data_IF_219794940703
#
_entry.id   IF_219794940703
#
_cell.length_a   1.000
_cell.length_b   1.000
_cell.length_c   1.000
_cell.angle_alpha   90.00
_cell.angle_beta   90.00
_cell.angle_gamma   90.00
#
_symmetry.space_group_name_H-M   'P 1'
#
loop_
_entity.id
_entity.type
_entity.pdbx_description
1 polymer ?
#
# COMPACT_ATOMS: atom_id res chain seq x y z
N UNK A 1 10.04 2.17 -12.59
CA UNK A 1 9.47 3.34 -11.23
C UNK A 1 8.66 3.73 -11.73
N UNK A 2 8.48 4.67 -13.36
CA UNK A 2 7.21 5.19 -13.73
C UNK A 2 5.83 3.92 -13.93
N UNK A 3 5.88 2.62 -13.86
CA UNK A 3 5.09 1.77 -14.17
C UNK A 3 4.63 1.47 -12.72
N UNK A 4 5.22 1.54 -11.51
CA UNK A 4 4.06 1.05 -10.23
C UNK A 4 3.31 2.51 -9.97
N UNK A 5 3.79 3.25 -10.54
CA UNK A 5 2.72 4.77 -9.86
C UNK A 5 1.60 4.87 -10.70
N UNK A 6 1.98 4.13 -12.00
CA UNK A 6 0.59 4.05 -13.05
C UNK A 6 -0.15 3.02 -12.45
N UNK A 7 0.75 1.85 -12.14
CA UNK A 7 -0.36 0.67 -11.83
C UNK A 7 -1.35 0.59 -10.86
N UNK A 8 -0.61 1.43 -10.21
CA UNK A 8 -1.75 1.95 -8.86
C UNK A 8 -2.50 2.91 -8.54
N UNK A 9 -2.14 3.56 -10.03
CA UNK A 9 -3.27 4.54 -10.70
C UNK A 9 -4.29 3.77 -11.00
N UNK A 10 -3.92 3.17 -12.01
CA UNK A 10 -4.96 2.34 -12.88
C UNK A 10 -5.68 1.38 -11.95
N UNK A 11 -4.95 0.53 -10.93
CA UNK A 11 -6.04 -0.15 -10.43
C UNK A 11 -7.29 0.91 -9.58
N UNK A 12 -7.11 2.19 -9.30
CA UNK A 12 -8.31 3.07 -9.13
C UNK A 12 -7.86 3.42 -7.19
N UNK A 13 -6.14 3.58 -6.83
CA UNK A 13 -6.10 4.42 -5.34
C UNK A 13 -6.98 5.62 -5.63
N UNK A 14 -7.33 5.81 -4.18
CA UNK A 14 -7.60 7.45 -4.21
C UNK A 14 -6.30 8.66 -4.40
N UNK A 15 -5.50 8.39 -4.49
CA UNK A 15 -3.80 9.01 -4.56
C UNK A 15 -3.21 8.03 -4.07
N UNK A 16 -1.63 8.39 -4.56
CA UNK A 16 -0.74 7.70 -4.77
C UNK A 16 0.83 8.28 -4.36
N UNK A 17 1.52 8.06 -3.99
CA UNK A 17 2.70 8.81 -3.73
C UNK A 17 4.36 7.50 -3.44
N UNK A 18 5.34 8.29 -4.29
CA UNK A 18 6.53 7.67 -3.92
C UNK A 18 7.29 8.09 -2.10
N UNK A 19 7.21 6.89 -1.29
CA UNK A 19 7.50 7.19 -0.15
C UNK A 19 8.69 7.38 0.36
N UNK A 20 9.73 8.45 0.25
CA UNK A 20 11.12 9.11 0.57
C UNK A 20 11.66 8.95 -0.64
N UNK A 21 12.85 8.29 -0.84
CA UNK A 21 13.63 7.87 -2.03
C UNK A 21 13.30 7.23 -2.83
N UNK A 22 12.27 6.39 -2.55
CA UNK A 22 11.63 5.16 -2.89
C UNK A 22 12.30 3.61 -2.21
N UNK A 23 12.01 2.33 -3.10
CA UNK A 23 11.25 2.36 -4.02
C UNK A 23 10.08 2.37 -3.49
N UNK A 24 9.32 2.28 -2.06
CA UNK A 24 8.00 2.19 -1.68
C UNK A 24 6.82 3.32 -2.31
N UNK A 25 5.71 2.83 -2.78
CA UNK A 25 5.05 3.68 -3.13
C UNK A 25 4.20 3.36 -2.36
N UNK A 26 3.46 3.86 -1.51
CA UNK A 26 1.71 4.05 -1.30
C UNK A 26 0.62 4.65 -1.59
N UNK A 27 -0.20 4.07 -1.92
CA UNK A 27 -1.75 4.04 -2.62
C UNK A 27 -2.73 4.10 -1.00
N UNK A 28 -3.21 5.16 -1.54
CA UNK A 28 -4.46 5.57 -0.18
C UNK A 28 -5.80 4.88 -0.73
N UNK A 29 -6.70 3.88 -0.34
CA UNK A 29 -7.94 3.75 -0.60
C UNK A 29 -8.86 3.52 0.13
N UNK A 30 -10.10 3.58 0.20
CA UNK A 30 -11.50 4.21 0.93
C UNK A 30 -11.78 2.97 2.13
N UNK A 31 -11.81 1.67 1.77
CA UNK A 31 -11.26 0.66 2.90
C UNK A 31 -10.79 -0.05 2.94
N UNK A 32 -10.40 -1.17 4.13
CA UNK A 32 -10.01 -2.57 4.22
C UNK A 32 -10.32 -3.41 3.18
N UNK A 33 -11.40 -3.41 2.50
CA UNK A 33 -11.89 -4.69 2.06
C UNK A 33 -11.29 -4.47 0.24
N UNK A 34 -11.40 -3.04 0.02
CA UNK A 34 -10.73 -2.55 -1.13
C UNK A 34 -9.27 -2.48 -0.66
N UNK A 35 -8.43 -2.09 -0.26
CA UNK A 35 -7.10 -2.35 -0.05
C UNK A 35 -6.81 -3.81 -0.06
N UNK A 36 -7.27 -4.86 0.26
CA UNK A 36 -6.79 -6.56 0.17
C UNK A 36 -7.36 -6.57 -1.29
N UNK A 37 -8.47 -6.37 -2.24
CA UNK A 37 -8.78 -6.58 -3.89
C UNK A 37 -7.79 -5.72 -4.71
N UNK A 38 -7.07 -4.64 -3.96
CA UNK A 38 -6.29 -4.26 -4.98
C UNK A 38 -4.82 -4.81 -4.52
N UNK A 39 -4.75 -5.20 -3.64
CA UNK A 39 -3.14 -6.06 -3.16
C UNK A 39 -3.47 -7.10 -4.15
N UNK A 40 -4.39 -7.89 -4.11
CA UNK A 40 -4.26 -8.86 -5.27
C UNK A 40 -4.28 -8.49 -6.32
N UNK A 41 -4.80 -7.91 -7.11
CA UNK A 41 -4.79 -7.45 -8.49
C UNK A 41 -3.31 -7.18 -8.91
N UNK A 42 -2.60 -6.52 -7.89
CA UNK A 42 -1.37 -5.72 -8.27
C UNK A 42 -0.41 -7.54 -8.20
N UNK A 43 -0.10 -7.90 -7.71
CA UNK A 43 0.44 -9.49 -6.81
C UNK A 43 0.12 -10.34 -8.12
N UNK A 44 -1.30 -10.31 -8.90
CA UNK A 44 -1.51 -10.80 -9.70
C UNK A 44 -0.80 -9.74 -11.11
N UNK A 45 -0.72 -8.81 -11.34
CA UNK A 45 -0.04 -7.41 -12.49
C UNK A 45 1.62 -8.46 -12.33
N UNK A 46 1.80 -9.11 -11.14
CA UNK A 46 3.59 -9.47 -11.45
C UNK A 46 4.46 -8.49 -9.94
N UNK A 47 3.25 -7.34 -9.54
CA UNK A 47 4.57 -7.01 -8.54
C UNK A 47 4.47 -7.92 -7.06
N UNK A 48 6.06 -8.28 -6.90
CA UNK A 48 6.51 -8.77 -5.96
C UNK A 48 6.51 -8.95 -4.25
N UNK A 49 6.00 -7.57 -3.97
CA UNK A 49 5.64 -6.93 -2.60
C UNK A 49 4.50 -5.75 -2.29
N UNK A 50 3.65 -6.50 -2.99
CA UNK A 50 2.17 -5.69 -2.42
C UNK A 50 2.07 -6.03 -0.54
N UNK A 51 1.79 -4.78 0.13
CA UNK A 51 1.26 -5.07 1.29
C UNK A 51 0.23 -3.93 1.79
N UNK A 52 -0.92 -4.43 2.38
CA UNK A 52 -1.72 -3.62 3.40
C UNK A 52 -1.28 -3.20 4.45
N UNK A 53 -1.55 -1.94 5.01
CA UNK A 53 -1.73 -1.82 6.47
C UNK A 53 -1.94 -0.32 6.32
N UNK A 54 -2.81 -0.47 7.96
CA UNK A 54 -3.23 0.68 8.51
C UNK A 54 -2.37 2.17 8.76
N UNK A 55 -3.00 3.38 9.27
CA UNK A 55 -2.47 4.51 10.33
C UNK A 55 -3.34 5.32 10.31
N UNK A 56 -3.27 6.14 11.44
CA UNK A 56 -2.17 6.25 12.15
C UNK A 56 -2.19 4.96 12.89
N UNK A 57 -1.14 4.73 13.29
CA UNK A 57 -0.46 3.67 14.46
C UNK A 57 0.45 4.12 15.71
N UNK A 58 0.09 3.40 16.60
CA UNK A 58 1.12 4.48 17.96
C UNK A 58 2.66 4.37 17.40
N UNK A 59 3.08 5.07 17.82
CA UNK A 59 4.68 5.61 17.83
C UNK A 59 5.51 4.51 18.32
N UNK A 60 6.78 4.61 19.20
CA UNK A 60 7.70 3.43 19.92
C UNK A 60 7.16 3.32 21.07
N UNK A 61 6.56 2.22 21.72
CA UNK A 61 6.47 1.67 22.88
C UNK A 61 6.27 0.75 23.40
N UNK A 62 6.10 0.33 24.55
CA UNK A 62 6.47 -1.11 25.18
C UNK A 62 5.08 -1.83 24.85
N UNK A 63 4.93 -3.40 24.28
CA UNK A 63 3.96 -3.90 24.21
C UNK A 63 4.37 -5.15 24.65
N UNK A 64 3.08 -5.54 25.99
CA UNK A 64 2.91 -6.36 27.01
C UNK A 64 2.34 -7.45 26.08
N UNK A 65 2.86 -8.58 25.91
CA UNK A 65 2.51 -9.92 25.56
C UNK A 65 1.59 -10.36 26.38
N UNK A 66 0.47 -10.33 26.68
CA UNK A 66 0.21 -11.20 27.37
C UNK A 66 -0.20 -12.96 26.73
#
# INVERSE_FOLDING_TARGET
>A
MVETEADLRGAGVLATLLSGSGPTFLGLVADQDRAHHLREALLDAGHAGVLVATGPVAGTHLVDYV
#
